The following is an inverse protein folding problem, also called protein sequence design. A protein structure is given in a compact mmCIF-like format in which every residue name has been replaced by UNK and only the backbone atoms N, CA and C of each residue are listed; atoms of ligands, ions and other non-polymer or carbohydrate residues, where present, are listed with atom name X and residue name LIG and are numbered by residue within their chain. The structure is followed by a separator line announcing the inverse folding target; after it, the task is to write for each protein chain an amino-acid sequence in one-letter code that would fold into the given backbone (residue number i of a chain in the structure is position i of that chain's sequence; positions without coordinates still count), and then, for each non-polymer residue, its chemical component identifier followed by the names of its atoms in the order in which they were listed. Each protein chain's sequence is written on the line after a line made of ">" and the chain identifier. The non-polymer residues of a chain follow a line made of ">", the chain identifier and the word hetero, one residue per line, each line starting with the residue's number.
data_IF_292421852615
#
_entry.id   IF_292421852615
#
_cell.length_a   1.000
_cell.length_b   1.000
_cell.length_c   1.000
_cell.angle_alpha   90.00
_cell.angle_beta   90.00
_cell.angle_gamma   90.00
#
_symmetry.space_group_name_H-M   'P 1'
#
loop_
_entity.id
_entity.type
_entity.pdbx_description
1 polymer ?
#
# COMPACT_ATOMS: atom_id res chain seq x y z
N UNK A 1 -30.68 -13.04 26.29
CA UNK A 1 -31.08 -14.87 26.39
C UNK A 1 -29.58 -15.17 26.53
N UNK A 2 -29.04 -16.29 26.94
CA UNK A 2 -28.11 -16.79 27.06
C UNK A 2 -27.15 -17.30 28.57
N UNK A 3 -27.95 -16.60 29.97
CA UNK A 3 -27.31 -16.43 30.95
C UNK A 3 -28.12 -17.95 31.97
N UNK A 4 -29.28 -18.71 31.28
CA UNK A 4 -29.89 -19.66 32.02
C UNK A 4 -28.90 -20.31 32.39
N UNK A 5 -29.08 -21.11 33.65
CA UNK A 5 -27.88 -22.38 33.90
C UNK A 5 -28.49 -23.36 34.09
N UNK A 6 -28.53 -24.82 33.79
CA UNK A 6 -29.11 -26.00 34.26
C UNK A 6 -28.24 -26.92 34.50
N UNK A 7 -28.41 -27.86 35.14
CA UNK A 7 -27.41 -29.04 35.43
C UNK A 7 -26.98 -29.86 34.15
N UNK A 8 -25.71 -30.16 34.12
CA UNK A 8 -25.26 -31.00 32.97
C UNK A 8 -25.27 -29.86 31.39
N UNK A 9 -25.63 -28.38 31.69
CA UNK A 9 -24.71 -27.55 30.67
C UNK A 9 -23.87 -26.39 31.11
N UNK A 10 -23.29 -26.21 29.97
CA UNK A 10 -22.38 -25.31 29.32
C UNK A 10 -23.26 -23.79 28.93
N UNK A 11 -22.82 -22.66 30.04
CA UNK A 11 -23.13 -21.21 29.12
C UNK A 11 -22.56 -21.06 27.96
N UNK A 12 -22.42 -20.36 27.64
CA UNK A 12 -21.73 -19.30 25.84
C UNK A 12 -20.69 -18.75 26.57
N UNK A 13 -19.41 -19.18 26.32
CA UNK A 13 -18.81 -17.94 26.38
C UNK A 13 -19.01 -16.48 26.24
N UNK A 14 -19.38 -16.01 25.04
CA UNK A 14 -20.39 -14.80 24.93
C UNK A 14 -21.62 -15.19 23.89
N UNK A 15 -22.20 -14.16 24.34
CA UNK A 15 -23.96 -14.06 23.39
C UNK A 15 -24.06 -12.49 23.22
N UNK A 16 -24.71 -12.35 22.15
CA UNK A 16 -24.98 -11.13 21.99
C UNK A 16 -26.40 -10.40 22.89
N UNK A 17 -26.91 -11.06 24.06
CA UNK A 17 -27.49 -10.23 24.93
C UNK A 17 -28.93 -10.14 24.56
N UNK A 18 -29.71 -9.29 24.35
CA UNK A 18 -30.56 -8.98 23.46
C UNK A 18 -30.86 -7.93 22.14
N UNK A 19 -29.37 -7.90 21.94
CA UNK A 19 -29.00 -7.15 20.56
C UNK A 19 -28.94 -8.46 19.65
N UNK A 20 -29.56 -8.17 18.14
CA UNK A 20 -29.52 -9.00 17.33
C UNK A 20 -28.64 -8.68 16.26
N UNK A 21 -27.53 -9.71 16.25
CA UNK A 21 -26.27 -9.28 15.42
C UNK A 21 -26.63 -9.56 14.06
N UNK A 22 -27.05 -10.99 14.02
CA UNK A 22 -27.35 -12.11 12.80
C UNK A 22 -25.77 -12.06 12.23
N UNK A 23 -25.03 -12.92 12.71
CA UNK A 23 -23.63 -13.00 12.07
C UNK A 23 -23.70 -14.28 11.27
N UNK A 24 -22.62 -13.77 10.33
CA UNK A 24 -22.36 -14.57 9.06
C UNK A 24 -21.12 -15.29 8.61
N UNK A 25 -20.30 -15.12 7.59
CA UNK A 25 -19.10 -15.17 7.57
C UNK A 25 -17.91 -15.21 8.86
N UNK A 26 -17.10 -15.80 8.85
CA UNK A 26 -16.13 -16.01 10.02
C UNK A 26 -14.82 -16.11 10.03
N UNK A 27 -13.88 -15.95 10.23
CA UNK A 27 -12.04 -16.28 9.95
C UNK A 27 -11.48 -15.99 11.48
N UNK A 28 -10.31 -16.78 11.31
CA UNK A 28 -9.48 -16.28 12.57
C UNK A 28 -8.29 -15.64 11.52
N UNK A 29 -7.19 -14.62 11.78
CA UNK A 29 -6.82 -13.89 11.10
C UNK A 29 -5.39 -13.99 11.36
N UNK A 30 -4.60 -14.58 10.56
CA UNK A 30 -2.86 -15.24 10.69
C UNK A 30 -2.13 -14.34 9.73
N UNK A 31 -2.39 -12.74 9.43
CA UNK A 31 -1.60 -12.39 8.43
C UNK A 31 -0.55 -11.73 9.42
N UNK A 32 0.18 -11.37 8.31
CA UNK A 32 1.35 -10.36 8.53
C UNK A 32 1.09 -8.61 8.18
N UNK A 33 0.26 -8.45 7.73
CA UNK A 33 -0.45 -7.43 7.64
C UNK A 33 -0.66 -6.12 8.36
N UNK A 34 -1.27 -6.46 9.02
CA UNK A 34 -2.06 -6.33 10.22
C UNK A 34 -2.03 -7.19 11.73
N UNK A 35 -0.44 -7.13 11.77
CA UNK A 35 -0.04 -8.00 12.91
C UNK A 35 -0.89 -7.70 14.37
N UNK A 36 -1.15 -6.58 15.12
CA UNK A 36 -2.21 -6.18 16.29
C UNK A 36 -3.56 -7.37 16.03
N UNK A 37 -3.70 -7.52 14.75
CA UNK A 37 -4.68 -8.72 14.76
C UNK A 37 -4.74 -10.58 14.45
N UNK A 38 -3.14 -10.64 14.56
CA UNK A 38 -2.74 -11.69 14.65
C UNK A 38 -3.52 -12.81 15.83
N UNK A 39 -4.31 -14.03 15.11
CA UNK A 39 -4.70 -14.87 16.42
C UNK A 39 -5.93 -14.13 16.51
N UNK A 40 -6.71 -12.98 16.43
CA UNK A 40 -8.08 -12.56 16.57
C UNK A 40 -9.07 -13.06 15.62
N UNK A 41 -10.46 -13.32 15.83
CA UNK A 41 -11.43 -13.81 15.12
C UNK A 41 -12.31 -12.64 14.72
N UNK A 42 -12.67 -12.56 13.60
CA UNK A 42 -13.58 -12.21 12.85
C UNK A 42 -14.78 -12.61 12.50
N UNK A 43 -16.14 -11.89 12.91
CA UNK A 43 -17.48 -11.94 12.05
C UNK A 43 -18.39 -11.33 11.60
N UNK A 44 -18.74 -11.30 10.46
CA UNK A 44 -19.20 -10.61 9.73
C UNK A 44 -20.99 -10.48 10.21
N UNK A 45 -21.40 -9.58 10.48
CA UNK A 45 -22.56 -9.01 11.15
C UNK A 45 -23.70 -8.51 9.74
N UNK A 46 -24.93 -9.25 9.83
CA UNK A 46 -25.98 -8.80 8.35
C UNK A 46 -26.37 -7.56 9.56
N UNK A 47 -27.69 -8.13 10.06
CA UNK A 47 -27.98 -7.08 11.47
C UNK A 47 -27.68 -6.38 11.86
N UNK A 48 -26.53 -6.61 12.23
CA UNK A 48 -25.78 -5.99 13.66
C UNK A 48 -24.95 -4.31 12.74
N UNK A 49 -24.54 -4.74 11.56
CA UNK A 49 -23.94 -3.86 10.73
C UNK A 49 -22.75 -3.50 11.13
N UNK A 50 -21.90 -4.12 11.69
CA UNK A 50 -20.69 -4.68 11.78
C UNK A 50 -19.59 -5.47 11.68
N UNK A 51 -18.32 -5.32 11.38
CA UNK A 51 -17.34 -6.27 12.23
C UNK A 51 -17.09 -6.54 13.23
N UNK A 52 -17.18 -7.85 13.87
CA UNK A 52 -17.02 -8.09 15.19
C UNK A 52 -15.51 -8.91 15.13
N UNK A 53 -15.02 -8.45 16.21
CA UNK A 53 -13.48 -8.73 16.03
C UNK A 53 -13.98 -9.25 18.00
N UNK A 54 -13.04 -10.51 17.81
CA UNK A 54 -13.37 -11.32 19.45
C UNK A 54 -11.68 -11.52 19.62
N UNK A 55 -11.11 -11.33 21.03
CA UNK A 55 -9.89 -12.01 21.44
C UNK A 55 -10.38 -13.23 22.31
N UNK A 56 -9.97 -14.36 21.87
CA UNK A 56 -10.28 -15.62 22.76
C UNK A 56 -8.54 -15.92 23.33
N UNK A 57 -8.88 -16.23 24.90
CA UNK A 57 -7.89 -17.01 25.86
C UNK A 57 -8.29 -18.77 25.62
N UNK A 58 -7.56 -19.26 24.43
CA UNK A 58 -8.28 -20.32 24.35
C UNK A 58 -7.83 -21.39 25.54
N UNK A 59 -6.50 -21.33 26.00
CA UNK A 59 -5.80 -22.07 27.22
C UNK A 59 -7.31 -22.56 28.28
N UNK A 60 -8.18 -20.64 28.82
CA UNK A 60 -8.55 -20.54 29.86
C UNK A 60 -10.35 -20.75 29.67
N UNK A 61 -10.18 -20.88 28.23
CA UNK A 61 -11.65 -21.08 27.41
C UNK A 61 -12.57 -19.36 27.78
N UNK A 62 -11.72 -18.22 27.66
CA UNK A 62 -12.57 -17.39 27.49
C UNK A 62 -12.31 -16.21 26.44
N UNK A 63 -13.44 -15.55 26.53
CA UNK A 63 -13.28 -13.92 25.68
C UNK A 63 -12.28 -12.89 26.22
N UNK A 64 -11.64 -12.35 26.07
CA UNK A 64 -10.52 -11.80 26.63
C UNK A 64 -11.26 -10.06 26.05
N UNK A 65 -11.49 -9.94 24.92
CA UNK A 65 -12.04 -8.85 24.57
C UNK A 65 -12.83 -8.84 23.71
N UNK A 66 -14.03 -8.11 23.58
CA UNK A 66 -14.61 -7.95 21.96
C UNK A 66 -14.79 -6.99 21.58
N UNK A 67 -15.10 -6.58 20.29
CA UNK A 67 -15.18 -4.98 20.01
C UNK A 67 -15.86 -5.06 18.61
N UNK A 68 -17.04 -3.94 18.30
CA UNK A 68 -17.83 -3.63 16.69
C UNK A 68 -16.83 -2.77 15.96
N UNK A 69 -16.37 -3.40 15.06
CA UNK A 69 -15.37 -2.29 14.14
C UNK A 69 -16.43 -1.72 12.93
N UNK A 70 -16.06 -0.41 12.30
CA UNK A 70 -16.97 -0.06 10.88
C UNK A 70 -18.87 -0.18 11.54
N UNK A 71 -18.86 -0.07 12.71
CA UNK A 71 -20.18 -0.32 12.73
C UNK A 71 -21.43 1.31 12.65
N UNK A 72 -22.29 0.28 11.16
CA UNK A 72 -22.90 1.13 10.42
C UNK A 72 -22.28 2.54 9.29
N UNK A 73 -20.98 1.68 9.23
CA UNK A 73 -20.00 2.46 7.81
C UNK A 73 -20.52 1.87 6.89
N UNK A 74 -20.74 -0.02 6.65
CA UNK A 74 -20.83 -0.33 5.10
C UNK A 74 -21.98 -1.01 5.10
N UNK A 75 -23.11 -0.69 6.12
CA UNK A 75 -24.39 -1.96 6.17
C UNK A 75 -24.33 -3.33 6.35
N UNK A 76 -24.76 -4.08 5.86
CA UNK A 76 -25.22 -5.38 5.85
C UNK A 76 -23.68 -6.37 5.24
N UNK A 77 -23.06 -6.84 6.60
CA UNK A 77 -21.72 -7.65 6.27
C UNK A 77 -22.41 -8.99 5.93
N UNK A 78 -21.75 -10.05 4.97
CA UNK A 78 -22.14 -11.11 4.84
C UNK A 78 -20.88 -12.24 4.72
N UNK A 79 -19.91 -11.69 4.85
CA UNK A 79 -18.71 -12.96 4.29
C UNK A 79 -17.17 -12.15 5.25
N UNK A 80 -16.51 -12.72 5.53
CA UNK A 80 -14.74 -12.81 6.06
C UNK A 80 -13.84 -13.02 5.41
N UNK A 81 -12.90 -12.61 4.92
CA UNK A 81 -11.75 -13.86 4.77
C UNK A 81 -10.51 -12.97 4.31
N UNK A 82 -9.56 -13.77 4.73
CA UNK A 82 -8.00 -13.59 4.40
C UNK A 82 -7.76 -13.63 2.56
N UNK A 83 -7.26 -12.54 2.15
CA UNK A 83 -7.02 -13.07 0.77
C UNK A 83 -5.61 -13.68 0.35
N UNK A 84 -4.64 -13.58 -0.83
CA UNK A 84 -3.56 -14.38 -0.94
C UNK A 84 -2.86 -13.21 -0.12
N UNK A 85 -2.90 -12.03 -0.75
CA UNK A 85 -1.96 -10.93 -0.12
C UNK A 85 -1.94 -10.14 0.97
N UNK A 86 -2.46 -11.74 2.04
CA UNK A 86 -2.26 -11.64 3.98
C UNK A 86 -3.39 -10.15 4.43
N UNK A 87 -4.30 -9.76 3.65
CA UNK A 87 -5.05 -8.61 4.12
C UNK A 87 -6.38 -9.63 4.34
N UNK A 88 -7.34 -8.40 4.98
CA UNK A 88 -8.37 -9.06 5.68
C UNK A 88 -9.79 -8.46 4.30
N UNK A 89 -10.28 -9.04 3.93
CA UNK A 89 -11.82 -8.79 3.23
C UNK A 89 -13.15 -9.04 3.87
N UNK A 90 -13.84 -8.11 3.14
CA UNK A 90 -15.60 -8.07 4.05
C UNK A 90 -16.49 -8.19 2.45
N UNK A 91 -17.04 -9.09 2.66
CA UNK A 91 -17.95 -8.82 1.64
C UNK A 91 -19.39 -8.10 2.29
N UNK A 92 -19.53 -6.90 1.15
CA UNK A 92 -21.06 -6.27 2.00
C UNK A 92 -22.88 -7.16 1.08
N UNK A 93 -23.87 -6.89 2.08
CA UNK A 93 -24.86 -7.61 1.12
C UNK A 93 -25.84 -7.02 1.50
N UNK A 94 -26.35 -5.16 0.81
CA UNK A 94 -27.45 -4.51 1.02
C UNK A 94 -28.26 -4.41 0.52
N UNK A 95 -27.95 -5.66 -0.98
CA UNK A 95 -28.87 -5.95 -1.61
C UNK A 95 -29.85 -7.03 -1.72
N UNK A 96 -29.88 -7.76 -0.66
CA UNK A 96 -30.58 -8.72 -0.25
C UNK A 96 -32.01 -8.91 -0.03
N UNK A 97 -32.46 -7.47 0.03
CA UNK A 97 -33.82 -6.88 0.25
C UNK A 97 -34.54 -6.83 1.81
N UNK A 98 -32.87 -6.99 2.39
CA UNK A 98 -33.15 -6.50 3.63
C UNK A 98 -32.09 -5.08 4.19
N UNK A 99 -31.85 -4.98 3.27
CA UNK A 99 -30.37 -3.18 3.17
C UNK A 99 -31.38 -2.53 2.72
N UNK A 100 -30.83 -0.83 2.96
CA UNK A 100 -30.98 0.41 2.06
C UNK A 100 -29.77 0.17 1.55
N UNK A 101 -29.59 -0.25 -0.19
CA UNK A 101 -28.50 -0.38 -0.91
C UNK A 101 -27.83 0.85 -1.58
N UNK A 102 -26.73 1.27 -1.80
CA UNK A 102 -26.08 2.19 -2.53
C UNK A 102 -25.90 1.84 -3.71
N UNK A 103 -25.98 3.23 -4.60
CA UNK A 103 -25.77 2.68 -6.59
C UNK A 103 -24.30 1.76 -6.41
N UNK A 104 -23.45 1.91 -5.92
CA UNK A 104 -22.28 0.91 -5.65
C UNK A 104 -22.37 -0.17 -5.02
N UNK A 105 -23.04 -0.68 -4.32
CA UNK A 105 -23.33 -1.96 -3.62
C UNK A 105 -23.98 -2.78 -4.25
N UNK A 106 -23.77 -4.22 -4.81
CA UNK A 106 -22.30 -4.93 -3.21
C UNK A 106 -21.16 -4.82 -3.64
N UNK A 107 -20.47 -4.37 -2.77
CA UNK A 107 -18.81 -4.40 -2.59
C UNK A 107 -18.36 -5.35 -1.80
N UNK A 108 -16.82 -5.87 -2.43
CA UNK A 108 -15.50 -6.06 -1.60
C UNK A 108 -14.54 -5.43 -1.06
N UNK A 109 -14.67 -5.22 0.50
CA UNK A 109 -13.69 -4.46 0.51
C UNK A 109 -12.81 -4.82 0.80
N UNK A 110 -11.33 -4.86 1.25
CA UNK A 110 -9.95 -4.60 1.90
C UNK A 110 -10.04 -3.84 3.02
N UNK A 111 -9.75 -4.19 3.77
CA UNK A 111 -9.04 -3.77 5.49
C UNK A 111 -7.38 -3.25 5.28
N UNK A 112 -6.97 -2.09 5.04
CA UNK A 112 -5.92 -1.93 5.14
C UNK A 112 -5.10 -0.90 6.42
N UNK A 113 -4.06 -0.60 7.20
CA UNK A 113 -3.64 -0.26 8.13
C UNK A 113 -3.50 1.37 7.40
N UNK A 114 -4.62 2.34 7.78
CA UNK A 114 -4.23 4.22 7.77
C UNK A 114 -2.49 4.49 7.73
N UNK A 115 -2.04 4.03 8.20
CA UNK A 115 -0.49 4.43 9.21
C UNK A 115 0.19 3.68 9.12
N UNK A 116 0.70 2.65 7.90
CA UNK A 116 1.95 1.99 7.36
C UNK A 116 2.41 3.12 6.71
N UNK A 117 3.48 3.53 7.54
CA UNK A 117 4.33 4.40 7.47
C UNK A 117 5.72 3.79 6.60
N UNK A 118 5.88 3.21 5.36
CA UNK A 118 6.90 2.17 4.79
C UNK A 118 7.46 3.28 3.84
N UNK A 119 7.99 4.42 3.66
CA UNK A 119 8.92 5.40 3.32
C UNK A 119 9.42 6.76 4.14
N UNK A 120 9.91 7.08 3.62
CA UNK A 120 10.37 8.78 4.04
C UNK A 120 9.25 9.59 3.48
N UNK A 121 8.67 9.61 2.21
CA UNK A 121 7.46 10.34 1.76
C UNK A 121 6.15 9.95 3.32
N UNK A 122 6.05 8.66 2.99
CA UNK A 122 4.86 8.26 4.27
C UNK A 122 4.72 8.97 5.28
N UNK A 123 6.32 8.97 6.02
CA UNK A 123 6.88 9.62 7.42
C UNK A 123 6.57 10.95 7.29
N UNK A 124 7.10 11.66 6.26
CA UNK A 124 6.82 13.37 5.93
C UNK A 124 5.09 13.38 5.97
N UNK A 125 4.87 12.46 5.07
CA UNK A 125 3.34 13.20 4.92
C UNK A 125 2.34 12.90 6.00
N UNK A 126 2.60 11.64 7.14
CA UNK A 126 2.50 12.03 8.07
C UNK A 126 2.34 12.63 9.20
N UNK A 127 3.22 13.93 9.02
CA UNK A 127 3.74 15.02 10.06
C UNK A 127 4.94 14.66 11.05
N UNK A 128 5.31 13.76 10.90
CA UNK A 128 6.62 13.57 11.72
C UNK A 128 8.00 14.46 11.26
N UNK A 129 8.46 14.30 12.17
CA UNK A 129 10.11 15.35 12.24
C UNK A 129 10.93 14.95 11.31
N UNK A 130 11.53 15.88 10.39
CA UNK A 130 12.57 15.64 9.53
C UNK A 130 13.83 16.17 9.89
N UNK A 131 14.92 15.08 10.01
CA UNK A 131 16.50 15.56 10.94
C UNK A 131 17.12 16.02 9.83
N UNK A 132 17.64 17.28 10.62
CA UNK A 132 18.75 18.13 9.52
C UNK A 132 19.88 16.70 9.39
N UNK A 133 19.97 16.27 8.47
CA UNK A 133 20.91 14.86 8.15
C UNK A 133 21.12 15.06 6.48
N UNK A 134 21.89 14.62 5.71
CA UNK A 134 22.14 13.86 4.02
C UNK A 134 22.03 12.63 4.17
N UNK A 135 21.54 11.50 3.76
CA UNK A 135 19.93 12.16 3.23
C UNK A 135 19.01 12.57 4.31
N UNK A 136 18.42 13.23 4.32
CA UNK A 136 16.88 13.67 4.83
C UNK A 136 15.96 12.27 5.39
N UNK A 137 15.78 12.14 6.80
CA UNK A 137 15.70 11.45 7.51
C UNK A 137 14.06 11.85 8.58
N UNK A 138 13.49 10.67 8.37
CA UNK A 138 12.07 11.80 9.33
C UNK A 138 11.83 10.19 10.08
N UNK A 139 11.41 10.34 11.54
CA UNK A 139 11.60 9.38 12.64
C UNK A 139 9.92 9.79 13.03
N UNK A 140 9.37 8.56 13.36
CA UNK A 140 8.15 8.38 13.74
C UNK A 140 8.14 8.01 15.59
N UNK A 141 6.88 8.38 16.19
CA UNK A 141 6.77 8.31 17.78
C UNK A 141 7.44 7.21 18.41
N UNK A 142 7.11 6.08 17.57
CA UNK A 142 7.38 5.00 17.96
C UNK A 142 8.85 4.74 18.21
N UNK A 143 10.07 5.28 17.51
CA UNK A 143 11.34 5.20 16.81
C UNK A 143 11.95 4.74 15.80
N UNK A 144 10.60 4.40 14.67
CA UNK A 144 11.11 3.98 13.42
C UNK A 144 12.24 5.19 12.48
N UNK A 145 12.80 5.04 11.97
CA UNK A 145 13.39 5.75 11.27
C UNK A 145 13.85 5.32 9.61
N UNK A 146 12.81 6.81 8.76
CA UNK A 146 13.23 6.09 7.24
C UNK A 146 13.97 7.42 6.44
N UNK A 147 15.06 6.85 5.71
CA UNK A 147 15.85 7.65 5.61
C UNK A 147 15.52 7.66 3.54
N UNK A 148 15.65 9.23 3.56
CA UNK A 148 15.03 9.61 1.77
C UNK A 148 16.24 9.06 1.24
N UNK A 149 15.35 8.36 0.08
CA UNK A 149 15.84 7.88 -0.94
C UNK A 149 16.43 8.47 -1.86
N UNK A 150 18.27 8.69 -1.84
CA UNK A 150 18.49 9.44 -2.83
C UNK A 150 19.14 8.53 -4.59
N UNK A 151 18.79 8.91 -5.38
CA UNK A 151 19.47 8.57 -6.23
C UNK A 151 20.79 9.23 -6.72
N UNK A 152 21.72 8.01 -6.50
CA UNK A 152 23.06 8.63 -7.28
C UNK A 152 23.13 7.96 -8.56
N UNK A 153 23.33 9.47 -9.58
CA UNK A 153 23.85 8.69 -10.35
C UNK A 153 25.25 9.18 -10.92
N UNK A 154 26.17 7.77 -11.31
CA UNK A 154 27.71 8.47 -12.01
C UNK A 154 27.87 9.57 -12.59
N UNK A 155 28.75 10.63 -12.32
CA UNK A 155 29.24 12.05 -13.07
C UNK A 155 29.46 11.80 -14.28
N UNK A 156 29.82 10.61 -15.09
CA UNK A 156 30.24 10.08 -16.22
C UNK A 156 28.96 10.77 -17.49
N UNK A 157 27.27 10.04 -16.48
CA UNK A 157 26.43 10.25 -17.29
C UNK A 157 25.83 11.47 -17.13
N UNK A 158 26.16 12.31 -16.39
CA UNK A 158 25.97 13.77 -16.28
C UNK A 158 26.52 14.45 -17.41
N UNK A 159 27.81 14.37 -18.00
CA UNK A 159 28.85 14.64 -18.65
C UNK A 159 28.13 14.10 -19.81
N UNK A 160 27.79 12.84 -20.27
CA UNK A 160 27.55 12.45 -21.44
C UNK A 160 26.13 13.19 -21.41
N UNK A 161 24.98 13.64 -20.86
CA UNK A 161 24.57 14.31 -20.95
C UNK A 161 24.20 15.91 -21.67
N UNK A 162 25.57 16.24 -21.02
CA UNK A 162 25.56 17.91 -21.14
C UNK A 162 26.28 17.88 -22.83
N UNK A 163 27.05 16.78 -23.33
CA UNK A 163 27.57 16.64 -25.24
C UNK A 163 26.48 15.99 -25.56
N UNK A 164 25.34 15.49 -24.88
CA UNK A 164 24.45 14.72 -25.91
C UNK A 164 23.20 16.10 -26.04
N UNK A 165 23.22 17.35 -25.70
CA UNK A 165 22.36 18.27 -25.28
C UNK A 165 23.06 19.41 -25.96
N UNK A 166 24.13 19.55 -26.50
CA UNK A 166 24.87 20.54 -27.31
C UNK A 166 25.31 19.74 -28.56
N UNK A 167 24.40 18.38 -28.89
CA UNK A 167 24.51 17.81 -30.16
C UNK A 167 25.86 17.28 -30.54
N UNK A 168 27.02 17.02 -29.02
CA UNK A 168 28.24 16.61 -29.44
C UNK A 168 28.23 14.92 -29.96
N UNK A 169 27.63 14.56 -29.61
CA UNK A 169 27.21 12.73 -29.39
C UNK A 169 25.63 12.82 -29.75
N UNK A 170 25.65 11.37 -29.78
CA UNK A 170 24.05 11.37 -30.90
C UNK A 170 23.02 10.50 -29.47
N UNK A 171 21.96 10.31 -30.53
CA UNK A 171 20.59 9.76 -29.05
C UNK A 171 20.96 8.67 -28.80
N UNK A 172 21.73 7.43 -29.86
CA UNK A 172 21.89 5.79 -29.16
C UNK A 172 23.10 6.23 -28.39
N UNK A 173 24.11 6.99 -28.22
CA UNK A 173 25.66 7.02 -27.67
C UNK A 173 24.91 7.22 -26.10
N UNK A 174 23.89 8.35 -26.10
CA UNK A 174 23.11 8.79 -24.78
C UNK A 174 22.68 8.05 -24.46
N UNK A 175 21.40 6.77 -24.89
CA UNK A 175 21.05 5.94 -24.57
C UNK A 175 21.99 4.71 -24.16
N UNK A 176 22.87 4.65 -24.67
CA UNK A 176 23.71 3.33 -24.34
C UNK A 176 24.45 3.68 -22.79
N UNK A 177 24.12 4.86 -22.73
CA UNK A 177 24.98 5.59 -21.20
C UNK A 177 23.52 5.39 -20.40
N UNK A 178 23.01 5.47 -20.53
CA UNK A 178 21.24 5.15 -20.06
C UNK A 178 21.12 3.42 -19.33
N UNK A 179 21.73 2.84 -20.20
CA UNK A 179 21.66 1.25 -19.87
C UNK A 179 22.59 1.09 -18.55
N UNK A 180 23.24 1.69 -18.36
CA UNK A 180 24.21 1.57 -16.44
C UNK A 180 23.32 1.92 -15.43
N UNK A 181 22.26 3.05 -15.95
CA UNK A 181 20.88 3.43 -14.74
C UNK A 181 20.08 2.26 -14.66
N UNK A 182 19.79 1.42 -15.52
CA UNK A 182 18.88 -0.08 -15.48
C UNK A 182 19.90 -0.46 -14.62
N UNK A 183 21.09 -1.14 -14.89
CA UNK A 183 22.08 -1.95 -14.19
C UNK A 183 22.16 -1.92 -13.07
N UNK A 184 22.14 -0.79 -12.46
CA UNK A 184 21.95 0.20 -11.28
C UNK A 184 20.35 0.01 -10.69
N UNK A 185 19.48 -0.16 -11.36
CA UNK A 185 18.36 -0.80 -10.92
C UNK A 185 17.53 0.96 -10.61
N UNK A 186 18.12 2.10 -11.33
CA UNK A 186 17.78 3.76 -11.02
C UNK A 186 16.53 3.65 -12.08
N UNK A 187 16.60 3.08 -13.50
CA UNK A 187 16.02 2.84 -14.82
C UNK A 187 15.03 1.27 -14.52
N UNK A 188 13.75 1.15 -14.65
CA UNK A 188 13.26 0.05 -15.28
C UNK A 188 13.57 -0.51 -16.33
N UNK A 189 13.63 -1.68 -16.73
CA UNK A 189 13.42 -2.14 -17.83
C UNK A 189 12.03 -1.96 -19.32
N UNK A 190 12.84 -2.33 -20.59
CA UNK A 190 11.77 -1.29 -21.59
C UNK A 190 11.86 -2.64 -22.41
N UNK A 191 10.56 -2.57 -23.24
CA UNK A 191 10.02 -3.70 -24.51
C UNK A 191 11.00 -3.72 -25.48
N UNK A 192 11.29 -4.84 -25.52
CA UNK A 192 12.59 -4.63 -26.82
C UNK A 192 12.20 -4.77 -28.47
N UNK A 193 10.80 -4.63 -28.56
CA UNK A 193 10.12 -4.58 -30.30
C UNK A 193 9.96 -2.89 -30.74
N UNK A 194 10.51 -2.19 -30.09
CA UNK A 194 10.04 -0.78 -30.65
C UNK A 194 11.20 0.35 -30.87
N UNK A 195 11.01 1.22 -31.47
CA UNK A 195 12.07 1.86 -31.96
C UNK A 195 12.07 3.19 -31.22
N UNK A 196 13.51 3.85 -30.62
CA UNK A 196 13.43 5.34 -29.95
C UNK A 196 12.98 6.20 -30.61
N UNK A 197 12.04 6.97 -30.36
CA UNK A 197 11.89 8.43 -31.03
C UNK A 197 11.53 9.48 -29.98
N UNK A 198 12.84 9.79 -30.04
CA UNK A 198 13.13 10.70 -28.48
C UNK A 198 13.16 12.10 -29.33
N UNK A 199 12.48 13.20 -28.23
CA UNK A 199 11.55 14.33 -28.28
C UNK A 199 12.75 15.26 -28.42
N UNK A 200 13.39 16.46 -28.84
CA UNK A 200 14.44 17.51 -28.78
C UNK A 200 14.27 18.70 -27.12
N UNK A 201 12.81 18.57 -26.61
CA UNK A 201 12.91 19.36 -25.65
C UNK A 201 13.20 18.29 -24.64
N UNK A 202 13.49 16.99 -24.53
CA UNK A 202 14.27 16.31 -23.39
C UNK A 202 16.00 17.03 -22.90
N UNK A 203 16.56 17.13 -24.11
CA UNK A 203 17.67 17.92 -24.56
C UNK A 203 18.09 18.97 -23.51
N UNK A 204 16.88 20.10 -23.14
CA UNK A 204 17.09 20.76 -22.42
C UNK A 204 17.39 20.55 -20.88
N UNK A 205 15.82 19.36 -20.58
CA UNK A 205 16.41 18.81 -19.53
C UNK A 205 17.69 18.05 -19.14
N UNK A 206 18.19 17.15 -20.22
CA UNK A 206 19.42 16.68 -19.82
C UNK A 206 20.57 17.68 -18.80
N UNK A 207 20.18 19.11 -20.26
CA UNK A 207 21.17 20.07 -19.68
C UNK A 207 21.14 20.72 -18.20
N UNK A 208 19.58 21.19 -18.05
CA UNK A 208 19.36 21.63 -17.01
C UNK A 208 20.01 20.30 -15.71
N UNK A 209 19.97 19.05 -15.93
CA UNK A 209 20.21 18.09 -15.02
C UNK A 209 21.40 17.99 -14.96
N UNK A 210 22.40 18.20 -15.87
CA UNK A 210 23.86 18.11 -15.87
C UNK A 210 24.81 19.28 -14.90
N UNK A 211 24.05 20.62 -15.43
CA UNK A 211 24.58 21.92 -14.66
C UNK A 211 23.34 22.48 -13.44
N UNK A 212 22.99 21.20 -12.98
CA UNK A 212 22.12 21.38 -11.50
C UNK A 212 20.72 22.02 -11.26
N UNK A 213 20.73 22.54 -12.26
CA UNK A 213 19.09 23.43 -12.24
C UNK A 213 18.05 22.28 -12.16
N UNK A 214 18.24 20.97 -12.22
CA UNK A 214 16.92 19.87 -11.86
C UNK A 214 18.03 19.36 -11.02
N UNK A 215 16.99 17.66 -10.25
CA UNK A 215 18.05 17.11 -9.25
C UNK A 215 17.68 15.69 -10.06
N UNK A 216 18.54 14.73 -9.62
CA UNK A 216 18.43 13.56 -10.04
C UNK A 216 17.64 12.86 -10.11
N UNK A 217 16.74 12.69 -9.17
CA UNK A 217 14.79 13.16 -9.24
C UNK A 217 13.97 13.05 -10.07
N UNK A 218 14.45 13.71 -10.64
CA UNK A 218 13.29 14.87 -11.30
C UNK A 218 13.70 14.43 -12.99
N UNK A 219 14.52 14.11 -13.31
CA UNK A 219 15.73 13.25 -14.39
C UNK A 219 15.21 12.57 -14.61
N UNK A 220 15.41 11.33 -13.82
CA UNK A 220 15.33 10.12 -14.03
C UNK A 220 13.52 9.85 -13.69
N UNK A 221 12.91 10.86 -13.35
CA UNK A 221 11.13 10.37 -13.58
C UNK A 221 10.95 10.73 -14.60
N UNK A 222 11.43 11.78 -15.28
CA UNK A 222 11.62 12.34 -17.06
C UNK A 222 11.64 11.20 -17.81
N UNK A 223 12.83 10.36 -17.85
CA UNK A 223 13.14 9.55 -18.63
C UNK A 223 12.13 8.43 -18.09
N UNK A 224 11.81 7.71 -17.17
CA UNK A 224 10.71 7.05 -16.73
C UNK A 224 9.94 7.07 -17.51
N UNK A 225 9.05 8.44 -17.38
CA UNK A 225 7.87 8.79 -18.19
C UNK A 225 7.87 8.60 -19.46
N UNK A 226 9.21 9.02 -20.08
CA UNK A 226 9.32 8.71 -21.56
C UNK A 226 9.51 7.39 -22.25
N UNK A 227 10.17 6.27 -21.32
CA UNK A 227 10.16 4.69 -21.06
C UNK A 227 9.00 4.15 -21.29
N UNK A 228 7.67 4.44 -20.26
CA UNK A 228 6.56 4.14 -20.06
C UNK A 228 5.77 5.00 -21.37
N UNK A 229 5.48 6.03 -22.13
CA UNK A 229 5.42 6.66 -23.34
C UNK A 229 5.73 5.96 -23.93
N UNK A 230 6.72 5.15 -24.38
CA UNK A 230 7.29 4.48 -25.37
C UNK A 230 8.75 5.40 -26.30
N UNK A 231 8.58 6.69 -25.93
CA UNK A 231 9.28 7.54 -26.74
C UNK A 231 10.87 6.99 -26.29
N UNK A 232 11.04 6.36 -25.24
CA UNK A 232 12.67 5.96 -25.47
C UNK A 232 12.83 4.42 -24.82
N UNK A 233 13.50 3.27 -25.24
CA UNK A 233 14.07 2.08 -24.94
C UNK A 233 15.13 2.47 -24.28
N UNK A 234 15.34 1.55 -23.25
CA UNK A 234 17.09 1.47 -22.52
C UNK A 234 16.73 0.17 -21.93
N UNK A 235 17.70 -0.46 -22.02
CA UNK A 235 17.77 -2.40 -21.54
C UNK A 235 18.81 -2.81 -21.17
N UNK A 236 18.98 -4.06 -20.47
CA UNK A 236 19.98 -4.71 -19.25
C UNK A 236 20.67 -5.60 -20.92
#
# INVERSE_FOLDING_TARGET
>A
IGDETKPGLQNPILHTGDDTWAPSGAVFYYGDKIPQWNGKYFVATLRGNHLHMIEFDIENNKVVSDEKIFQGNFGRLRDVATGPDGYLYILTSNQDGRGSPQINDDRILRITPLNAINSFEDCFAAGFPIMESYPRQCRTGDGENFVEDIIIIPQWIQDSAILWSDDVISDETFVDGLQELVNYGVLENANPDSENKIPKWIKNSAKWWATGQIDNQTFVQSIQWMMDKEFLRVQR
#
